data_IF_919595341635
#
_entry.id   IF_919595341635
#
_cell.length_a   1.000
_cell.length_b   1.000
_cell.length_c   1.000
_cell.angle_alpha   90.00
_cell.angle_beta   90.00
_cell.angle_gamma   90.00
#
_symmetry.space_group_name_H-M   'P 1'
#
loop_
_entity.id
_entity.type
_entity.pdbx_description
1 polymer ?
#
# COMPACT_ATOMS: atom_id res chain seq x y z
N UNK A 1 50.14 -90.01 -35.68
CA UNK A 1 48.82 -89.27 -35.74
C UNK A 1 48.87 -88.29 -34.68
N UNK A 2 48.46 -86.99 -34.89
CA UNK A 2 48.33 -85.57 -33.81
C UNK A 2 47.03 -84.84 -34.55
N UNK A 3 46.36 -85.23 -33.52
CA UNK A 3 45.34 -84.51 -33.68
C UNK A 3 45.47 -83.07 -33.07
N UNK A 4 44.83 -82.06 -33.73
CA UNK A 4 44.67 -80.07 -33.30
C UNK A 4 43.68 -80.43 -33.42
N UNK A 5 43.93 -79.85 -31.96
CA UNK A 5 42.38 -78.82 -31.56
C UNK A 5 42.29 -77.31 -31.74
N UNK A 6 41.33 -77.25 -32.34
CA UNK A 6 40.80 -75.33 -33.12
C UNK A 6 40.25 -74.83 -31.10
N UNK A 7 41.15 -73.89 -31.15
CA UNK A 7 40.07 -73.48 -30.00
C UNK A 7 39.20 -72.06 -30.51
N UNK A 8 38.09 -71.77 -30.55
CA UNK A 8 37.21 -70.67 -30.68
C UNK A 8 37.28 -69.71 -29.80
N UNK A 9 38.41 -68.68 -30.10
CA UNK A 9 38.03 -67.45 -28.79
C UNK A 9 37.18 -66.34 -29.57
N UNK A 10 35.60 -66.76 -28.42
CA UNK A 10 34.54 -65.67 -28.93
C UNK A 10 34.77 -64.62 -28.17
N UNK A 11 35.39 -63.52 -29.06
CA UNK A 11 35.53 -62.08 -28.51
C UNK A 11 33.48 -61.62 -27.89
N UNK A 12 33.88 -61.41 -26.79
CA UNK A 12 32.53 -60.88 -26.44
C UNK A 12 32.82 -59.18 -26.55
N UNK A 13 32.28 -58.32 -27.54
CA UNK A 13 32.10 -57.11 -27.40
C UNK A 13 31.10 -56.05 -26.53
N UNK A 14 31.32 -56.27 -25.28
CA UNK A 14 30.21 -55.34 -24.24
C UNK A 14 29.89 -53.84 -24.64
N UNK A 15 29.04 -53.56 -25.71
CA UNK A 15 28.84 -51.94 -25.95
C UNK A 15 28.46 -51.75 -24.23
N UNK A 16 28.48 -50.89 -24.12
CA UNK A 16 28.55 -49.80 -22.83
C UNK A 16 27.56 -49.12 -23.63
N UNK A 17 26.54 -48.62 -23.10
CA UNK A 17 25.67 -47.70 -23.11
C UNK A 17 25.75 -47.15 -22.17
N UNK A 18 26.53 -45.67 -22.76
CA UNK A 18 26.46 -44.36 -21.26
C UNK A 18 25.60 -43.50 -21.15
N UNK A 19 24.07 -43.87 -21.00
CA UNK A 19 23.17 -43.50 -21.05
C UNK A 19 23.35 -41.81 -20.48
N UNK A 20 23.82 -40.95 -21.20
CA UNK A 20 23.80 -39.46 -20.83
C UNK A 20 22.25 -38.89 -20.30
N UNK A 21 22.18 -38.79 -19.30
CA UNK A 21 21.22 -38.41 -18.62
C UNK A 21 21.37 -36.69 -18.97
N UNK A 22 20.22 -36.53 -19.65
CA UNK A 22 20.18 -34.96 -19.97
C UNK A 22 19.91 -34.17 -18.76
N UNK A 23 20.50 -33.54 -18.45
CA UNK A 23 20.05 -32.49 -17.20
C UNK A 23 19.38 -31.50 -18.13
N UNK A 24 17.88 -31.77 -17.42
CA UNK A 24 17.36 -30.83 -17.63
C UNK A 24 17.45 -29.40 -16.93
N UNK A 25 17.67 -28.53 -18.00
CA UNK A 25 18.29 -26.99 -17.21
C UNK A 25 17.59 -26.87 -16.21
N UNK A 26 18.28 -27.04 -15.04
CA UNK A 26 17.35 -26.49 -13.69
C UNK A 26 17.34 -24.81 -13.94
N UNK A 27 15.66 -24.50 -13.61
CA UNK A 27 15.08 -23.28 -14.24
C UNK A 27 15.82 -22.47 -13.49
N UNK A 28 16.35 -21.54 -13.51
CA UNK A 28 16.69 -20.32 -12.58
C UNK A 28 15.63 -19.22 -12.35
N UNK A 29 16.23 -18.19 -11.21
CA UNK A 29 15.38 -17.47 -10.97
C UNK A 29 15.67 -16.41 -11.80
N UNK A 30 14.64 -15.90 -12.31
CA UNK A 30 14.44 -14.58 -13.02
C UNK A 30 13.94 -13.39 -12.26
N UNK A 31 15.32 -12.52 -12.19
CA UNK A 31 15.06 -11.35 -11.84
C UNK A 31 14.77 -9.47 -12.90
N UNK A 32 13.99 -9.29 -13.15
CA UNK A 32 14.33 -7.80 -13.99
C UNK A 32 14.08 -6.45 -13.39
N UNK A 33 14.31 -5.72 -13.70
CA UNK A 33 14.06 -4.50 -13.55
C UNK A 33 13.98 -3.70 -15.15
N UNK A 34 12.92 -2.34 -15.21
CA UNK A 34 13.18 -1.95 -16.30
C UNK A 34 12.13 -0.57 -16.08
N UNK A 35 11.81 -0.33 -17.25
CA UNK A 35 10.28 0.91 -17.32
C UNK A 35 9.42 0.47 -18.45
N UNK A 36 8.12 0.73 -18.14
CA UNK A 36 7.03 0.74 -18.54
C UNK A 36 6.16 1.80 -18.71
N UNK A 37 5.98 2.75 -19.70
CA UNK A 37 5.35 4.26 -19.63
C UNK A 37 5.90 5.11 -18.89
N UNK A 38 7.23 5.37 -18.69
CA UNK A 38 7.91 5.85 -17.58
C UNK A 38 8.45 5.56 -16.04
N UNK A 39 7.63 4.14 -16.14
CA UNK A 39 7.32 3.94 -14.25
C UNK A 39 8.05 2.61 -14.30
N UNK A 40 9.43 3.33 -13.57
CA UNK A 40 10.40 2.18 -13.38
C UNK A 40 9.54 0.70 -12.27
N UNK A 41 10.53 -0.38 -12.75
CA UNK A 41 9.43 -1.79 -12.15
C UNK A 41 10.91 -2.78 -11.74
N UNK A 42 10.58 -3.90 -10.76
CA UNK A 42 10.96 -4.74 -10.48
C UNK A 42 10.26 -5.91 -10.94
N UNK A 43 10.32 -7.22 -10.98
CA UNK A 43 9.79 -8.33 -11.70
C UNK A 43 10.67 -9.26 -10.89
N UNK A 44 10.58 -9.99 -9.83
CA UNK A 44 11.30 -11.67 -9.43
C UNK A 44 9.90 -12.81 -9.85
N UNK A 45 10.78 -13.73 -10.83
CA UNK A 45 9.89 -15.13 -10.94
C UNK A 45 10.93 -16.30 -10.06
N UNK A 46 10.33 -17.09 -9.20
CA UNK A 46 11.24 -18.16 -8.91
C UNK A 46 11.57 -19.24 -9.92
N UNK A 47 12.78 -19.82 -9.66
CA UNK A 47 12.95 -20.90 -10.60
C UNK A 47 11.27 -21.70 -10.34
N UNK A 48 11.11 -22.17 -9.65
CA UNK A 48 9.53 -23.00 -9.43
C UNK A 48 8.83 -22.07 -9.38
N UNK A 49 8.21 -21.69 -10.14
CA UNK A 49 7.22 -20.51 -10.01
C UNK A 49 6.06 -21.40 -10.24
N UNK A 50 4.87 -21.65 -9.07
CA UNK A 50 3.91 -22.22 -8.97
C UNK A 50 2.96 -21.64 -9.90
N UNK A 51 2.91 -20.57 -11.15
CA UNK A 51 1.63 -19.83 -11.29
C UNK A 51 0.88 -18.71 -10.40
N UNK A 52 1.31 -18.46 -9.31
CA UNK A 52 0.86 -17.52 -8.42
C UNK A 52 1.69 -16.38 -9.01
N UNK A 53 0.75 -14.80 -9.18
CA UNK A 53 1.47 -13.50 -9.44
C UNK A 53 0.94 -12.54 -7.72
N UNK A 54 1.97 -12.05 -7.52
CA UNK A 54 1.58 -11.21 -6.50
C UNK A 54 2.20 -9.68 -6.74
N UNK A 55 1.34 -8.92 -6.93
CA UNK A 55 1.56 -6.99 -7.24
C UNK A 55 1.68 -6.72 -6.26
N UNK A 56 2.25 -5.79 -6.01
CA UNK A 56 2.73 -4.89 -4.83
C UNK A 56 2.53 -3.72 -5.40
N UNK A 57 2.05 -2.87 -4.43
CA UNK A 57 1.76 -1.50 -4.35
C UNK A 57 2.64 -1.06 -2.97
N UNK A 58 3.42 -0.13 -3.72
CA UNK A 58 3.85 0.73 -2.50
C UNK A 58 3.76 1.98 -2.11
N UNK A 59 3.28 2.01 -0.42
CA UNK A 59 3.01 3.34 -0.01
C UNK A 59 4.21 5.00 -0.77
N UNK A 60 3.34 5.81 0.06
CA UNK A 60 4.09 7.12 -0.10
C UNK A 60 5.25 7.15 -0.15
N UNK A 61 5.82 8.41 -1.74
CA UNK A 61 7.48 8.47 -1.39
C UNK A 61 7.24 9.79 -2.01
N UNK A 62 7.72 10.70 -1.38
CA UNK A 62 8.09 12.27 -1.20
C UNK A 62 8.58 12.49 -3.17
N UNK A 63 7.27 13.67 -3.54
CA UNK A 63 7.76 13.90 -4.87
C UNK A 63 9.24 14.65 -4.85
N UNK A 64 9.63 14.14 -6.27
CA UNK A 64 11.15 14.06 -6.70
C UNK A 64 11.99 13.42 -6.26
N UNK A 65 11.51 12.67 -5.05
CA UNK A 65 12.49 11.39 -5.15
C UNK A 65 12.78 10.37 -6.19
N UNK A 66 14.14 9.62 -5.73
CA UNK A 66 14.29 8.45 -6.62
C UNK A 66 13.14 7.54 -6.38
N UNK A 67 12.94 6.47 -6.99
CA UNK A 67 11.93 5.43 -7.11
C UNK A 67 12.77 4.41 -6.27
N UNK A 68 12.13 3.95 -4.95
CA UNK A 68 12.85 3.14 -4.31
C UNK A 68 12.32 1.77 -4.74
N UNK A 69 13.02 0.52 -5.46
CA UNK A 69 12.09 -0.45 -5.08
C UNK A 69 12.50 -1.51 -4.62
N UNK A 70 14.67 -0.83 -3.94
CA UNK A 70 14.87 -2.03 -3.01
C UNK A 70 15.15 -1.60 -1.51
N UNK A 71 13.49 -1.08 -1.31
CA UNK A 71 13.35 -1.73 0.13
C UNK A 71 14.21 -2.51 1.23
N UNK A 72 14.66 -2.57 2.18
CA UNK A 72 15.03 -3.71 2.99
C UNK A 72 13.45 -4.63 3.40
N UNK A 73 13.19 -3.79 4.24
CA UNK A 73 12.02 -4.64 4.87
C UNK A 73 10.91 -5.55 3.65
N UNK A 74 10.74 -4.67 2.40
CA UNK A 74 10.27 -4.73 1.27
C UNK A 74 10.85 -6.09 0.78
N UNK A 75 12.27 -6.57 0.47
CA UNK A 75 13.37 -7.02 0.31
C UNK A 75 12.93 -8.29 0.80
N UNK A 76 12.96 -8.35 2.36
CA UNK A 76 12.65 -9.45 2.89
C UNK A 76 11.22 -10.34 2.37
N UNK A 77 9.96 -9.53 2.64
CA UNK A 77 8.19 -9.43 2.17
C UNK A 77 8.52 -10.67 0.69
N UNK A 78 9.33 -9.81 0.14
CA UNK A 78 9.53 -10.34 -1.72
C UNK A 78 10.25 -11.59 -1.83
N UNK A 79 11.11 -11.56 -0.70
CA UNK A 79 11.70 -13.01 -0.75
C UNK A 79 11.12 -14.30 -0.18
N UNK A 80 10.15 -13.97 0.85
CA UNK A 80 9.10 -14.68 1.43
C UNK A 80 8.14 -15.48 0.51
N UNK A 81 8.06 -14.60 -0.33
CA UNK A 81 6.65 -14.78 -1.49
C UNK A 81 8.00 -15.82 -2.41
N UNK A 82 8.72 -15.61 -2.56
CA UNK A 82 9.41 -16.04 -4.23
C UNK A 82 9.73 -17.58 -3.52
N UNK A 83 10.29 -17.88 -1.98
CA UNK A 83 10.46 -18.74 -1.61
C UNK A 83 9.43 -20.22 -1.42
N UNK A 84 7.93 -19.46 -1.76
CA UNK A 84 6.89 -20.09 -1.30
C UNK A 84 6.78 -20.09 -3.02
N UNK A 85 7.33 -20.11 -3.60
CA UNK A 85 6.93 -20.16 -5.64
C UNK A 85 6.51 -19.72 -6.01
N UNK A 86 6.19 -17.89 -5.76
CA UNK A 86 5.08 -16.59 -6.11
C UNK A 86 6.01 -16.08 -6.74
N UNK A 87 5.67 -15.67 -8.00
CA UNK A 87 6.19 -14.62 -8.35
C UNK A 87 5.82 -12.85 -7.40
N UNK A 88 6.52 -11.99 -7.39
CA UNK A 88 6.37 -10.95 -7.21
C UNK A 88 6.90 -9.75 -8.62
N UNK A 89 5.82 -9.14 -8.20
CA UNK A 89 6.23 -7.78 -9.23
C UNK A 89 5.61 -6.11 -8.64
N UNK A 90 6.48 -5.12 -8.70
CA UNK A 90 6.65 -3.94 -7.89
C UNK A 90 6.68 -3.25 -9.25
N UNK A 91 5.74 -2.16 -9.44
CA UNK A 91 6.07 -0.90 -10.24
C UNK A 91 6.45 0.52 -8.89
N UNK A 92 7.08 1.36 -9.29
CA UNK A 92 7.74 2.25 -8.87
C UNK A 92 6.70 3.73 -9.12
N UNK A 93 6.22 3.72 -10.09
CA UNK A 93 4.86 4.51 -10.69
C UNK A 93 5.42 5.76 -11.56
N UNK A 94 4.94 5.54 -12.33
CA UNK A 94 5.28 7.52 -13.35
C UNK A 94 5.51 8.48 -12.61
N UNK A 95 4.88 8.25 -11.38
CA UNK A 95 4.75 9.75 -10.93
C UNK A 95 5.19 9.79 -9.13
N UNK A 96 5.53 10.13 -8.21
CA UNK A 96 5.80 10.28 -7.04
C UNK A 96 4.27 10.79 -6.13
N UNK A 97 4.62 11.41 -4.82
CA UNK A 97 3.81 11.69 -3.96
C UNK A 97 2.26 11.18 -3.88
N UNK A 98 1.47 11.63 -4.17
CA UNK A 98 0.07 10.93 -3.59
C UNK A 98 -0.81 10.34 -5.28
N UNK A 99 0.29 9.97 -5.83
CA UNK A 99 0.21 9.03 -7.17
C UNK A 99 -0.69 8.23 -7.54
N UNK A 100 -1.65 8.41 -6.56
CA UNK A 100 -2.86 6.90 -6.89
C UNK A 100 -3.38 6.77 -8.30
N UNK A 101 -3.85 7.32 -8.93
CA UNK A 101 -4.21 7.56 -10.36
C UNK A 101 -2.95 6.85 -11.58
N UNK A 102 -1.99 7.64 -11.04
CA UNK A 102 -0.68 6.91 -11.95
C UNK A 102 -0.48 5.11 -11.55
N UNK A 103 -0.83 5.27 -10.26
CA UNK A 103 -0.29 4.28 -9.80
C UNK A 103 -0.79 2.55 -9.76
N UNK A 104 -2.30 3.08 -10.09
CA UNK A 104 -3.67 2.13 -10.61
C UNK A 104 -3.04 1.76 -11.74
N UNK A 105 -2.89 2.81 -12.98
CA UNK A 105 -2.65 2.44 -14.48
C UNK A 105 -1.38 1.56 -14.52
N UNK A 106 -0.37 1.82 -14.09
CA UNK A 106 0.77 1.52 -14.06
C UNK A 106 1.58 0.00 -13.09
N UNK A 107 0.52 -0.65 -12.24
CA UNK A 107 0.14 -1.75 -12.04
C UNK A 107 -0.16 -2.62 -12.37
N UNK A 108 -1.29 -2.42 -13.61
CA UNK A 108 -1.64 -2.82 -14.66
C UNK A 108 -1.27 -3.30 -15.61
N UNK A 109 -0.58 -2.06 -16.31
CA UNK A 109 0.77 -2.10 -16.89
C UNK A 109 1.53 -2.93 -17.11
N UNK A 110 2.60 -3.20 -15.65
CA UNK A 110 3.19 -4.30 -15.14
C UNK A 110 2.52 -5.62 -15.14
N UNK A 111 1.25 -5.64 -14.99
CA UNK A 111 0.73 -7.25 -14.73
C UNK A 111 0.56 -7.77 -16.32
N UNK A 112 0.27 -6.51 -16.96
CA UNK A 112 0.05 -7.06 -18.45
C UNK A 112 1.17 -7.49 -19.09
N UNK A 113 2.22 -6.91 -18.95
CA UNK A 113 4.04 -6.97 -19.05
C UNK A 113 4.28 -8.31 -18.97
N UNK A 114 3.57 -8.64 -17.66
CA UNK A 114 4.24 -9.84 -16.67
C UNK A 114 3.59 -10.88 -17.63
N UNK A 115 1.96 -10.44 -17.98
CA UNK A 115 1.61 -11.81 -19.08
C UNK A 115 1.95 -12.52 -19.98
N UNK A 116 2.66 -11.21 -20.37
CA UNK A 116 2.90 -11.30 -21.76
C UNK A 116 4.25 -11.84 -22.21
N UNK A 117 4.89 -11.68 -21.26
CA UNK A 117 6.58 -12.90 -21.39
C UNK A 117 6.65 -13.76 -20.21
N UNK A 118 5.48 -14.27 -19.28
CA UNK A 118 6.25 -15.22 -18.52
C UNK A 118 4.52 -16.28 -18.51
N UNK A 119 3.19 -15.49 -19.52
CA UNK A 119 2.08 -16.37 -19.24
C UNK A 119 0.88 -16.18 -18.39
N UNK A 120 -0.45 -16.38 -18.51
CA UNK A 120 -1.28 -15.71 -17.75
C UNK A 120 -0.57 -17.04 -15.81
N UNK A 121 -1.03 -16.05 -15.19
CA UNK A 121 -1.05 -16.54 -13.77
C UNK A 121 -1.94 -17.45 -13.44
N UNK A 122 -2.23 -18.75 -12.66
CA UNK A 122 -3.40 -19.07 -12.58
C UNK A 122 -4.57 -18.67 -11.38
N UNK A 123 -3.28 -17.94 -10.52
CA UNK A 123 -3.82 -16.70 -9.77
C UNK A 123 -2.86 -15.28 -9.58
N UNK A 124 -3.86 -14.49 -9.90
CA UNK A 124 -2.99 -13.10 -9.34
C UNK A 124 -3.40 -12.57 -7.96
N UNK A 125 -3.00 -11.80 -7.21
CA UNK A 125 -3.63 -11.16 -6.23
C UNK A 125 -2.59 -9.58 -5.80
N UNK A 126 -3.56 -8.67 -5.34
CA UNK A 126 -2.83 -7.62 -5.32
C UNK A 126 -3.01 -7.30 -4.16
N UNK A 127 -1.41 -6.74 -3.22
CA UNK A 127 -1.34 -5.80 -2.21
C UNK A 127 -0.50 -4.64 -1.73
N UNK A 128 -0.67 -3.97 -0.55
CA UNK A 128 0.12 -2.85 -0.79
C UNK A 128 -0.08 -2.48 0.81
N UNK A 129 1.18 -1.39 1.53
CA UNK A 129 1.04 -0.75 2.16
C UNK A 129 0.76 0.65 2.61
N UNK A 130 0.05 1.12 3.28
CA UNK A 130 -0.45 2.90 3.28
C UNK A 130 -0.93 3.20 2.01
N UNK A 131 -0.84 4.25 1.46
CA UNK A 131 -1.14 4.63 0.27
C UNK A 131 -1.24 3.40 -0.85
N UNK A 132 -0.18 2.73 -0.88
CA UNK A 132 -0.44 0.96 -1.67
C UNK A 132 -1.40 0.42 -1.21
N UNK A 133 -2.22 0.76 0.22
CA UNK A 133 -3.68 0.21 0.11
C UNK A 133 -4.76 0.39 -0.45
N UNK A 134 -4.60 1.87 -0.77
CA UNK A 134 -5.50 2.75 -1.32
C UNK A 134 -5.44 2.12 -3.31
N UNK A 135 -4.30 2.08 -3.20
CA UNK A 135 -3.81 1.88 -4.79
C UNK A 135 -4.40 0.38 -5.02
N UNK A 136 -4.02 -0.57 -3.59
CA UNK A 136 -4.53 -2.34 -3.94
C UNK A 136 -6.02 -2.17 -4.01
N UNK A 137 -6.71 -1.68 -3.21
CA UNK A 137 -8.29 -1.54 -3.00
C UNK A 137 -8.69 -1.24 -4.58
N UNK A 138 -8.21 0.03 -4.94
CA UNK A 138 -8.36 0.84 -6.17
C UNK A 138 -8.42 0.01 -7.35
N UNK A 139 -7.85 -0.41 -6.87
CA UNK A 139 -7.16 -1.50 -8.39
C UNK A 139 -7.90 -2.91 -8.52
N UNK A 140 -8.21 -3.66 -7.37
CA UNK A 140 -9.78 -4.58 -7.78
C UNK A 140 -10.91 -3.93 -7.70
N UNK A 141 -11.35 -2.86 -7.45
CA UNK A 141 -12.33 -2.47 -7.84
C UNK A 141 -12.68 -2.27 -9.41
N UNK A 142 -11.15 -1.57 -10.16
CA UNK A 142 -11.82 -1.34 -11.33
C UNK A 142 -11.16 -2.20 -12.25
N UNK A 143 -10.50 -3.30 -11.73
CA UNK A 143 -10.02 -4.65 -12.89
C UNK A 143 -11.23 -5.85 -12.34
N UNK A 144 -12.66 -6.02 -11.92
CA UNK A 144 -13.12 -6.89 -11.50
C UNK A 144 -12.98 -8.00 -12.42
N UNK A 145 -12.80 -9.68 -11.70
CA UNK A 145 -12.13 -10.95 -12.67
C UNK A 145 -11.02 -11.09 -12.56
N UNK A 146 -9.43 -9.77 -12.68
CA UNK A 146 -8.62 -9.95 -12.87
C UNK A 146 -7.88 -10.98 -11.47
N UNK A 147 -8.18 -10.21 -10.25
CA UNK A 147 -7.44 -10.63 -9.25
C UNK A 147 -8.35 -11.15 -8.21
N UNK A 148 -8.03 -12.72 -8.04
CA UNK A 148 -8.71 -13.48 -7.13
C UNK A 148 -8.65 -13.23 -5.59
N UNK A 149 -7.89 -11.81 -5.21
CA UNK A 149 -7.87 -11.48 -3.61
C UNK A 149 -7.27 -9.97 -3.78
N UNK A 150 -7.81 -9.04 -2.95
CA UNK A 150 -6.72 -8.27 -2.61
C UNK A 150 -6.13 -8.45 -1.46
N UNK A 151 -5.28 -7.65 -0.29
CA UNK A 151 -4.69 -7.54 0.42
C UNK A 151 -4.34 -6.08 0.71
N UNK A 152 -5.33 -4.75 1.27
CA UNK A 152 -4.80 -3.83 1.90
C UNK A 152 -4.25 -3.50 2.97
N UNK A 153 -2.74 -3.11 3.54
CA UNK A 153 -2.32 -3.16 4.54
C UNK A 153 -2.22 -1.92 5.15
N UNK A 154 -2.59 -1.47 6.42
CA UNK A 154 -2.36 0.04 7.10
C UNK A 154 -2.80 0.99 5.89
N UNK A 155 -3.45 1.36 5.29
CA UNK A 155 -4.16 1.90 4.80
C UNK A 155 -5.54 3.01 5.12
N UNK A 156 -5.49 3.84 4.32
CA UNK A 156 -6.79 4.78 4.54
C UNK A 156 -7.67 4.14 3.69
N UNK A 157 -8.56 3.78 3.87
CA UNK A 157 -9.62 2.71 3.22
C UNK A 157 -10.87 3.50 2.75
N UNK A 158 -10.76 4.88 3.36
CA UNK A 158 -12.09 5.81 3.34
C UNK A 158 -12.23 6.73 2.57
N UNK A 159 -13.06 7.56 1.71
CA UNK A 159 -13.25 8.31 0.68
C UNK A 159 -11.63 8.87 0.71
N UNK A 160 -10.78 9.03 -0.15
CA UNK A 160 -9.56 9.58 -0.08
C UNK A 160 -10.10 11.45 0.29
N UNK A 161 -11.20 11.84 0.15
CA UNK A 161 -11.92 13.05 -0.14
C UNK A 161 -11.51 13.36 1.86
N UNK A 162 -12.88 12.37 2.20
CA UNK A 162 -12.96 12.92 3.63
C UNK A 162 -11.59 12.19 4.80
N UNK A 163 -10.99 11.42 4.08
CA UNK A 163 -10.16 10.61 5.12
C UNK A 163 -8.63 12.29 4.64
N UNK A 164 -8.16 12.08 4.18
CA UNK A 164 -7.72 13.51 3.87
C UNK A 164 -7.72 14.67 4.52
N UNK A 165 -9.05 15.28 3.92
CA UNK A 165 -9.79 16.11 4.64
C UNK A 165 -9.55 16.32 6.42
N UNK A 166 -10.15 14.97 7.00
CA UNK A 166 -10.18 15.08 8.45
C UNK A 166 -8.66 15.02 8.70
N UNK A 167 -8.03 13.89 8.38
CA UNK A 167 -6.70 13.64 8.85
C UNK A 167 -5.71 14.68 8.29
N UNK A 168 -5.64 14.80 7.20
CA UNK A 168 -4.50 15.60 7.05
C UNK A 168 -5.15 17.71 6.84
N UNK A 169 -6.26 17.76 6.28
CA UNK A 169 -6.29 19.76 6.74
C UNK A 169 -6.39 19.90 7.29
N UNK A 170 -7.70 19.21 8.08
CA UNK A 170 -8.35 20.00 9.08
C UNK A 170 -7.61 19.69 10.52
N UNK A 171 -6.50 19.04 10.50
CA UNK A 171 -5.41 18.52 11.56
C UNK A 171 -4.43 19.93 11.56
N UNK A 172 -4.22 19.97 10.34
CA UNK A 172 -3.44 21.10 9.86
C UNK A 172 -4.47 22.90 10.46
N UNK A 173 -5.26 22.84 9.81
CA UNK A 173 -6.21 24.27 10.20
C UNK A 173 -6.51 24.05 11.90
N UNK A 174 -6.91 23.80 12.43
CA UNK A 174 -7.36 23.73 14.25
C UNK A 174 -5.44 23.34 14.66
N UNK A 175 -4.28 23.16 14.52
CA UNK A 175 -3.27 23.18 14.29
C UNK A 175 -2.63 24.65 14.77
N UNK A 176 -2.74 25.37 13.54
CA UNK A 176 -2.90 26.59 13.16
C UNK A 176 -3.52 28.09 13.81
N UNK A 177 -4.80 27.25 14.39
CA UNK A 177 -5.46 28.38 15.32
C UNK A 177 -4.85 27.94 17.04
N UNK A 178 -4.96 27.07 17.14
CA UNK A 178 -4.50 26.69 18.31
C UNK A 178 -2.69 27.18 18.69
N UNK A 179 -1.97 27.08 17.64
CA UNK A 179 -0.41 27.81 17.90
C UNK A 179 -0.06 28.70 16.34
N UNK A 180 -0.71 29.65 16.65
CA UNK A 180 -0.33 30.74 15.54
C UNK A 180 0.63 30.83 14.96
N UNK A 181 1.23 30.71 13.40
CA UNK A 181 2.35 31.35 12.88
C UNK A 181 3.62 30.10 12.46
N UNK A 182 2.75 28.87 13.10
CA UNK A 182 3.75 27.88 12.92
C UNK A 182 3.71 26.98 11.76
N UNK A 183 2.29 26.92 11.05
CA UNK A 183 2.10 25.94 9.96
C UNK A 183 2.39 26.57 8.60
N UNK A 184 2.20 27.93 8.12
CA UNK A 184 1.86 28.82 7.36
C UNK A 184 0.61 28.67 6.86
N UNK A 185 0.69 28.65 4.69
CA UNK A 185 -0.13 28.67 4.17
C UNK A 185 -0.37 27.52 4.33
N UNK A 186 -2.40 26.73 4.30
CA UNK A 186 -2.56 26.15 4.48
C UNK A 186 -3.24 25.19 3.19
N UNK A 187 -3.60 26.93 2.16
CA UNK A 187 -4.29 26.81 0.56
C UNK A 187 -3.32 27.53 -0.18
N UNK A 188 -3.28 27.20 -1.56
CA UNK A 188 -2.08 28.26 -2.25
C UNK A 188 -0.64 28.01 -1.87
N UNK A 189 -0.31 26.62 -1.32
CA UNK A 189 0.64 26.34 -0.73
C UNK A 189 1.89 26.59 -1.35
N UNK A 190 2.99 27.17 -1.17
CA UNK A 190 3.95 27.88 -2.27
C UNK A 190 4.37 26.50 -2.40
N UNK A 191 4.99 26.30 -3.53
CA UNK A 191 6.24 25.05 -3.98
C UNK A 191 7.41 24.94 -3.10
N UNK A 192 7.77 23.98 -2.55
CA UNK A 192 8.63 23.18 -2.20
C UNK A 192 8.54 24.00 -0.48
N UNK A 193 7.51 24.82 -0.28
CA UNK A 193 7.24 24.56 1.18
C UNK A 193 7.62 23.76 2.08
N UNK A 194 7.99 23.96 3.38
CA UNK A 194 8.04 22.60 4.13
C UNK A 194 7.70 23.46 5.69
N UNK A 195 7.05 22.87 6.52
CA UNK A 195 6.49 22.68 7.75
C UNK A 195 8.31 22.47 8.55
N UNK A 196 8.38 23.44 9.49
CA UNK A 196 9.62 23.66 10.60
C UNK A 196 9.18 22.96 11.72
N UNK A 197 9.60 21.80 11.76
CA UNK A 197 9.50 20.86 12.99
C UNK A 197 10.01 21.08 14.25
N UNK A 198 11.30 22.51 13.90
CA UNK A 198 11.71 22.69 15.32
C UNK A 198 10.72 23.65 15.74
N UNK A 199 10.18 24.64 15.15
CA UNK A 199 9.38 25.94 15.36
C UNK A 199 8.07 25.07 15.84
N UNK A 200 7.44 24.04 15.01
CA UNK A 200 6.48 23.33 15.27
C UNK A 200 6.61 22.75 17.17
N UNK A 201 7.68 21.98 17.20
CA UNK A 201 7.87 21.77 18.58
C UNK A 201 8.31 22.64 19.95
N UNK A 202 8.77 23.97 19.67
CA UNK A 202 9.29 24.94 20.23
C UNK A 202 7.57 25.09 20.79
N UNK A 203 6.68 25.29 19.63
CA UNK A 203 5.19 25.83 20.49
C UNK A 203 4.40 24.99 20.80
N UNK A 204 4.47 24.22 20.87
CA UNK A 204 4.07 22.81 21.35
C UNK A 204 4.61 22.71 22.81
N UNK A 205 5.84 22.96 23.14
CA UNK A 205 6.59 22.91 24.35
C UNK A 205 6.44 24.50 25.07
N UNK A 206 5.77 25.05 24.73
CA UNK A 206 5.16 26.44 25.04
C UNK A 206 4.13 26.58 25.53
N UNK A 207 3.26 25.87 25.45
CA UNK A 207 1.67 25.59 25.47
C UNK A 207 1.48 23.82 25.88
N UNK A 208 2.00 22.97 26.67
CA UNK A 208 1.66 21.55 26.74
C UNK A 208 0.55 21.19 27.27
N UNK A 209 -0.29 22.50 27.72
CA UNK A 209 -1.78 21.50 28.05
C UNK A 209 -2.20 21.67 26.58
N UNK A 210 -2.34 22.76 25.88
CA UNK A 210 -2.77 22.60 24.25
C UNK A 210 -2.34 21.63 23.86
N UNK A 211 -0.87 21.10 23.80
CA UNK A 211 -0.22 20.49 23.06
C UNK A 211 -1.13 18.94 23.55
N UNK A 212 -1.46 18.55 24.48
CA UNK A 212 -1.72 17.60 25.50
C UNK A 212 -3.58 17.45 24.93
N UNK A 213 -4.23 18.47 24.86
CA UNK A 213 -5.65 19.17 24.28
C UNK A 213 -5.48 17.94 22.74
N UNK A 214 -4.32 18.53 22.20
CA UNK A 214 -4.34 18.37 20.50
C UNK A 214 -4.25 16.95 20.56
N UNK A 215 -2.92 16.31 21.05
CA UNK A 215 -2.89 15.02 20.74
C UNK A 215 -4.15 13.81 21.22
N UNK A 216 -4.40 14.21 21.88
CA UNK A 216 -5.89 13.48 22.59
C UNK A 216 -7.30 13.62 21.53
N UNK A 217 -7.01 14.80 21.17
CA UNK A 217 -8.39 15.08 19.85
C UNK A 217 -7.84 14.37 18.66
N UNK A 218 -6.93 14.39 19.24
CA UNK A 218 -6.07 13.53 17.43
C UNK A 218 -5.40 11.51 18.04
N UNK A 219 -5.83 11.46 18.67
CA UNK A 219 -5.28 10.12 18.97
C UNK A 219 -3.64 10.02 18.86
N UNK A 220 -2.91 10.76 19.08
CA UNK A 220 -1.51 10.91 18.66
C UNK A 220 -1.08 10.51 20.09
N UNK A 221 -0.03 9.44 20.38
CA UNK A 221 0.29 8.92 21.64
C UNK A 221 1.14 10.01 22.39
N UNK A 222 2.33 10.52 21.80
CA UNK A 222 2.79 11.67 22.20
C UNK A 222 3.17 12.96 21.80
N UNK A 223 3.64 13.92 22.48
CA UNK A 223 3.77 15.03 21.54
C UNK A 223 4.89 15.21 21.08
N UNK A 224 5.57 14.40 20.86
CA UNK A 224 6.86 14.16 20.59
C UNK A 224 6.81 13.63 18.90
N UNK A 225 5.81 12.63 19.03
CA UNK A 225 5.67 12.60 17.49
C UNK A 225 5.03 13.39 16.82
N UNK A 226 4.22 14.64 17.33
CA UNK A 226 3.56 15.55 16.61
C UNK A 226 4.37 16.24 15.53
N UNK A 227 5.48 16.81 15.51
CA UNK A 227 5.64 17.49 14.73
C UNK A 227 6.31 16.59 13.52
N UNK A 228 7.03 15.83 13.40
CA UNK A 228 7.00 14.97 11.95
C UNK A 228 5.44 14.69 11.25
N UNK A 229 4.02 14.19 12.84
CA UNK A 229 3.28 13.90 11.87
C UNK A 229 2.55 15.04 11.06
N UNK A 230 2.69 16.53 11.36
CA UNK A 230 2.61 18.02 11.08
C UNK A 230 3.20 17.75 10.03
N UNK A 231 4.29 18.05 10.18
CA UNK A 231 5.57 18.06 8.26
C UNK A 231 5.02 17.24 7.47
N UNK A 232 4.41 15.92 7.62
CA UNK A 232 4.32 14.40 7.15
C UNK A 232 3.31 15.06 5.85
N UNK A 233 2.16 15.33 6.93
CA UNK A 233 0.40 15.88 6.59
C UNK A 233 0.51 17.44 5.82
N UNK A 234 1.35 18.35 6.17
CA UNK A 234 2.06 19.55 5.40
C UNK A 234 2.57 19.13 3.73
N UNK A 235 3.61 18.17 4.03
CA UNK A 235 3.80 17.53 2.63
C UNK A 235 2.96 17.18 1.66
N UNK A 236 2.40 16.41 1.96
CA UNK A 236 0.70 15.83 1.49
C UNK A 236 -0.38 16.74 0.95
N UNK A 237 -0.61 17.52 2.06
CA UNK A 237 -1.14 18.58 1.30
C UNK A 237 -0.76 19.93 0.43
N UNK A 238 0.47 20.01 0.93
CA UNK A 238 1.09 20.88 -0.90
C UNK A 238 1.27 20.60 -1.56
N UNK A 239 2.22 18.66 -1.78
CA UNK A 239 1.74 18.23 -3.33
C UNK A 239 0.31 17.95 -3.63
N UNK A 240 -0.38 17.68 -2.69
CA UNK A 240 -1.68 17.76 -3.14
C UNK A 240 -2.42 18.73 -3.99
N UNK A 241 -2.27 20.06 -3.51
CA UNK A 241 -2.89 21.36 -3.86
C UNK A 241 -1.82 21.34 -5.68
N UNK A 242 -0.56 21.04 -5.92
CA UNK A 242 0.19 21.13 -7.13
C UNK A 242 -0.50 19.96 -7.91
N UNK A 243 -0.57 18.71 -7.13
CA UNK A 243 -1.11 18.31 -8.13
C UNK A 243 -2.61 18.06 -8.88
N UNK A 244 -3.66 18.71 -7.90
CA UNK A 244 -4.92 18.54 -8.21
C UNK A 244 -5.04 20.19 -9.16
N UNK A 245 -3.81 21.10 -9.07
CA UNK A 245 -3.81 22.86 -9.79
C UNK A 245 -5.02 23.19 -9.14
N UNK A 246 -4.76 23.41 -7.59
CA UNK A 246 -5.64 24.24 -6.34
C UNK A 246 -5.95 23.40 -4.98
N UNK A 247 -6.66 24.27 -4.53
CA UNK A 247 -6.99 23.94 -3.34
C UNK A 247 -8.17 22.57 -3.01
N UNK A 248 -8.06 21.42 -2.83
CA UNK A 248 -9.03 20.44 -2.80
C UNK A 248 -10.20 20.56 -1.68
N UNK A 249 -9.92 20.95 -0.84
CA UNK A 249 -10.49 21.14 0.60
C UNK A 249 -11.30 22.59 1.33
N UNK A 250 -12.56 21.88 1.74
CA UNK A 250 -13.61 22.91 2.18
C UNK A 250 -13.73 23.14 3.36
N UNK A 251 -13.59 23.94 4.63
CA UNK A 251 -13.87 23.83 6.37
C UNK A 251 -14.77 24.43 6.03
N UNK A 252 -15.86 25.24 5.53
CA UNK A 252 -16.72 26.28 5.73
C UNK A 252 -17.84 25.89 6.65
N UNK A 253 -17.98 24.00 6.24
CA UNK A 253 -19.44 23.91 6.84
C UNK A 253 -18.98 23.03 7.77
N UNK A 254 -17.63 22.76 7.72
CA UNK A 254 -17.01 21.61 9.33
C UNK A 254 -16.93 22.49 10.35
N UNK A 255 -17.92 21.59 11.52
CA UNK A 255 -18.21 21.79 12.93
C UNK A 255 -16.35 21.17 13.53
N UNK A 256 -16.05 21.43 14.51
CA UNK A 256 -14.77 21.26 15.16
C UNK A 256 -14.96 20.73 16.30
N UNK A 257 -14.73 20.14 17.25
CA UNK A 257 -15.29 19.28 18.09
C UNK A 257 -13.98 18.67 19.47
N UNK A 258 -14.16 18.18 19.88
CA UNK A 258 -13.01 17.73 21.16
C UNK A 258 -12.08 18.37 21.73
N UNK A 259 -12.52 19.58 21.84
CA UNK A 259 -11.51 20.36 22.39
C UNK A 259 -12.05 21.18 23.12
N UNK A 260 -11.32 21.87 24.22
CA UNK A 260 -11.59 22.09 25.78
C UNK A 260 -12.83 23.64 25.39
N UNK A 261 -12.45 24.51 24.35
CA UNK A 261 -13.70 25.65 24.08
C UNK A 261 -13.42 25.22 22.70
N UNK A 262 -14.45 24.19 22.43
CA UNK A 262 -15.32 24.32 20.42
C UNK A 262 -15.84 25.34 20.16
N UNK A 263 -16.24 26.24 20.95
CA UNK A 263 -17.09 27.68 20.39
C UNK A 263 -15.78 28.21 19.75
N UNK A 264 -15.09 29.04 20.56
CA UNK A 264 -13.83 29.68 20.65
C UNK A 264 -13.79 29.24 19.24
N UNK A 265 -12.95 27.76 19.09
CA UNK A 265 -12.37 27.49 18.16
C UNK A 265 -12.97 27.52 16.70
N UNK A 266 -14.03 26.85 16.66
CA UNK A 266 -14.81 27.15 15.49
C UNK A 266 -15.35 28.59 15.31
N UNK A 267 -15.11 29.93 15.56
CA UNK A 267 -15.50 31.36 15.53
C UNK A 267 -14.18 31.83 15.28
N UNK A 268 -12.87 30.70 15.08
CA UNK A 268 -11.17 31.60 15.48
C UNK A 268 -11.03 30.63 14.47
N UNK A 269 -11.16 29.60 13.86
CA UNK A 269 -10.46 28.95 12.96
C UNK A 269 -10.74 29.49 11.63
N UNK A 270 -9.19 29.33 10.55
CA UNK A 270 -9.42 29.78 9.45
C UNK A 270 -10.46 29.42 8.54
N UNK A 271 -11.21 29.88 7.43
CA UNK A 271 -12.18 28.97 6.40
C UNK A 271 -11.91 29.21 5.02
N UNK A 272 -11.52 27.72 4.58
CA UNK A 272 -11.44 27.61 3.30
C UNK A 272 -12.45 27.18 2.40
N UNK A 273 -12.06 27.28 1.20
CA UNK A 273 -13.35 27.45 0.39
C UNK A 273 -12.20 26.16 -0.75
N UNK A 274 -12.66 24.94 -1.11
CA UNK A 274 -12.24 24.15 -2.28
C UNK A 274 -12.12 25.05 -3.76
N UNK A 275 -11.11 24.58 -4.43
CA UNK A 275 -11.37 25.00 -5.78
C UNK A 275 -12.37 23.46 -6.11
N UNK A 276 -13.19 24.11 -7.38
CA UNK A 276 -13.94 22.87 -7.74
C UNK A 276 -13.49 21.49 -8.67
N UNK A 277 -12.59 22.40 -9.59
CA UNK A 277 -11.31 21.36 -10.56
C UNK A 277 -10.84 20.49 -9.78
N UNK A 278 -9.61 21.07 -8.43
CA UNK A 278 -9.38 20.23 -7.61
C UNK A 278 -9.60 19.14 -6.54
N UNK A 279 -10.96 19.77 -6.03
CA UNK A 279 -11.98 19.01 -5.61
C UNK A 279 -12.53 17.29 -6.04
N UNK A 280 -12.68 18.05 -7.88
CA UNK A 280 -13.23 16.76 -8.62
C UNK A 280 -12.23 16.08 -9.19
N UNK A 281 -10.88 16.41 -9.00
CA UNK A 281 -9.83 15.88 -9.25
C UNK A 281 -9.68 14.48 -7.94
N UNK A 282 -9.36 14.78 -6.85
CA UNK A 282 -9.23 13.89 -5.74
C UNK A 282 -10.26 12.65 -5.93
N UNK A 283 -12.16 13.41 -6.38
CA UNK A 283 -13.04 12.49 -6.28
C UNK A 283 -13.08 11.92 -7.60
N UNK A 284 -12.55 12.02 -8.74
CA UNK A 284 -12.35 10.94 -10.01
C UNK A 284 -11.35 10.13 -9.88
N UNK A 285 -9.89 10.48 -8.66
CA UNK A 285 -9.00 9.06 -9.09
C UNK A 285 -9.07 8.52 -8.20
N UNK A 286 -9.70 8.59 -6.75
CA UNK A 286 -10.34 7.33 -5.76
C UNK A 286 -10.92 8.07 -5.01
N UNK A 287 -12.80 7.23 -5.06
CA UNK A 287 -13.76 7.13 -3.72
C UNK A 287 -13.80 5.88 -4.01
N UNK A 288 -13.74 5.23 -2.64
CA UNK A 288 -14.29 3.71 -2.88
C UNK A 288 -15.43 3.55 -2.98
N UNK A 289 -16.08 2.40 -3.87
CA UNK A 289 -17.58 2.23 -3.91
C UNK A 289 -18.03 0.82 -3.40
N UNK A 290 -16.91 0.27 -2.75
CA UNK A 290 -17.26 -1.32 -2.22
C UNK A 290 -17.73 -2.04 -3.50
N UNK A 291 -17.74 -1.81 -4.59
CA UNK A 291 -17.91 -3.25 -5.46
C UNK A 291 -16.79 -4.11 -5.41
N UNK A 292 -17.10 -4.99 -5.02
CA UNK A 292 -15.43 -5.92 -5.51
C UNK A 292 -16.12 -7.07 -6.05
N UNK A 293 -15.82 -8.09 -6.36
CA UNK A 293 -16.22 -8.97 -6.47
C UNK A 293 -15.43 -10.49 -6.38
N UNK A 294 -14.41 -10.20 -5.34
CA UNK A 294 -13.15 -11.14 -5.07
C UNK A 294 -13.15 -10.83 -3.35
N UNK A 295 -12.42 -11.92 -3.35
CA UNK A 295 -12.24 -11.43 -1.49
C UNK A 295 -11.08 -10.47 -0.89
N UNK A 296 -11.36 -9.48 0.02
CA UNK A 296 -10.69 -8.48 0.12
C UNK A 296 -10.61 -8.66 1.69
N UNK A 297 -9.13 -8.98 2.17
CA UNK A 297 -8.66 -9.00 3.27
C UNK A 297 -7.75 -8.05 3.57
N UNK A 298 -8.08 -7.11 4.82
CA UNK A 298 -7.10 -5.74 5.18
C UNK A 298 -6.45 -6.02 6.48
N UNK A 299 -5.53 -5.82 6.96
CA UNK A 299 -4.72 -5.68 8.03
C UNK A 299 -4.43 -4.62 8.68
N UNK A 300 -4.38 -4.28 9.66
CA UNK A 300 -4.34 -2.78 10.20
C UNK A 300 -3.62 -3.16 11.51
N UNK A 301 -2.72 -2.03 12.13
CA UNK A 301 -2.25 -2.13 13.82
C UNK A 301 -3.29 -1.15 14.20
N UNK A 302 -3.01 -1.58 15.62
CA UNK A 302 -3.88 -1.50 16.73
C UNK A 302 -3.84 0.21 17.26
N UNK A 303 -2.53 0.54 16.80
CA UNK A 303 -2.23 2.36 17.18
C UNK A 303 -1.33 2.80 15.92
N UNK A 304 -2.06 3.84 14.77
CA UNK A 304 -1.40 4.31 13.97
C UNK A 304 -1.46 5.36 14.10
N UNK A 305 -0.41 6.65 14.06
CA UNK A 305 -0.10 7.91 14.08
C UNK A 305 -0.59 8.58 13.14
N UNK A 306 -0.62 7.62 11.68
CA UNK A 306 -0.80 8.63 10.42
C UNK A 306 -2.22 8.06 9.75
N UNK A 307 -2.53 6.80 9.82
CA UNK A 307 -3.98 6.43 9.05
C UNK A 307 -4.73 5.73 10.40
N UNK A 308 -5.77 6.27 11.01
CA UNK A 308 -6.46 5.95 12.22
C UNK A 308 -7.31 4.12 11.66
N UNK A 309 -7.49 3.37 12.57
CA UNK A 309 -7.86 2.74 12.18
C UNK A 309 -9.49 2.69 11.85
N UNK A 310 -10.41 3.43 12.83
CA UNK A 310 -11.27 3.62 12.14
C UNK A 310 -12.27 3.67 10.15
N UNK A 311 -11.17 4.51 9.54
CA UNK A 311 -10.70 4.47 8.21
C UNK A 311 -11.56 2.85 7.93
N UNK A 312 -11.02 1.81 8.22
CA UNK A 312 -10.97 0.49 7.73
C UNK A 312 -12.85 -0.07 7.93
N UNK A 313 -13.39 0.58 8.76
CA UNK A 313 -14.92 0.81 9.17
C UNK A 313 -15.69 1.44 8.23
N UNK A 314 -15.13 2.42 7.73
CA UNK A 314 -15.65 3.15 6.76
C UNK A 314 -16.30 2.45 5.16
N UNK A 315 -15.03 1.19 5.23
CA UNK A 315 -14.86 0.95 3.82
C UNK A 315 -15.83 -0.61 4.30
N UNK A 316 -16.02 -1.17 5.35
CA UNK A 316 -17.01 -1.70 5.65
C UNK A 316 -18.34 -1.02 5.71
N UNK A 317 -18.91 -0.27 5.49
CA UNK A 317 -19.95 0.39 5.07
C UNK A 317 -20.45 0.50 3.50
N UNK A 318 -18.72 1.26 2.85
CA UNK A 318 -19.46 1.09 1.19
C UNK A 318 -19.44 -0.23 0.84
N UNK A 319 -19.10 -1.27 1.54
CA UNK A 319 -19.43 -2.91 0.74
C UNK A 319 -20.41 -3.24 1.21
N UNK A 320 -20.68 -3.07 2.55
CA UNK A 320 -22.37 -3.73 2.89
C UNK A 320 -23.50 -2.50 2.09
N UNK A 321 -23.12 -1.22 1.72
CA UNK A 321 -24.07 -0.51 0.71
C UNK A 321 -23.84 -1.00 -0.67
N UNK A 322 -23.09 -1.66 -1.10
CA UNK A 322 -23.07 -2.21 -2.15
C UNK A 322 -23.53 -4.33 -2.35
N UNK A 323 -23.60 -4.14 -1.33
CA UNK A 323 -24.13 -5.57 -1.01
C UNK A 323 -22.76 -6.77 -0.74
N UNK A 324 -21.82 -6.32 -1.13
CA UNK A 324 -20.12 -7.43 -0.86
C UNK A 324 -19.89 -7.47 0.18
N UNK A 325 -20.22 -7.28 1.43
CA UNK A 325 -20.06 -7.43 2.72
C UNK A 325 -18.88 -8.39 2.86
N UNK A 326 -19.64 -9.57 2.26
CA UNK A 326 -19.77 -10.87 2.56
C UNK A 326 -17.76 -11.25 2.00
N UNK A 327 -17.76 -10.26 1.19
CA UNK A 327 -16.08 -10.17 0.37
C UNK A 327 -15.29 -9.49 0.98
N UNK A 328 -15.77 -8.80 2.25
CA UNK A 328 -15.05 -8.15 2.92
C UNK A 328 -14.71 -8.54 4.18
N UNK A 329 -13.13 -8.61 4.98
CA UNK A 329 -12.92 -8.81 5.90
C UNK A 329 -11.80 -8.27 6.65
N UNK A 330 -11.83 -7.33 7.26
CA UNK A 330 -10.98 -6.75 8.25
C UNK A 330 -10.35 -7.50 9.77
N UNK A 331 -8.82 -7.44 9.68
CA UNK A 331 -7.69 -8.18 10.73
C UNK A 331 -6.95 -6.95 11.28
N UNK A 332 -6.47 -6.91 12.51
CA UNK A 332 -5.67 -6.06 13.05
C UNK A 332 -4.58 -7.04 13.86
N UNK A 333 -3.75 -6.46 13.93
CA UNK A 333 -2.35 -6.96 14.90
C UNK A 333 -1.94 -5.73 16.13
N UNK A 334 -1.63 -6.19 17.25
CA UNK A 334 -1.51 -5.67 18.43
C UNK A 334 0.12 -5.06 18.27
N UNK A 335 0.17 -3.75 17.76
CA UNK A 335 1.28 -3.01 17.46
C UNK A 335 0.83 -1.65 17.12
N UNK A 336 2.44 -1.11 17.99
CA UNK A 336 2.08 0.50 17.21
C UNK A 336 3.08 0.99 16.44
N UNK A 337 2.45 2.10 15.77
CA UNK A 337 3.33 2.54 14.37
C UNK A 337 2.47 2.56 13.50
N UNK A 338 2.67 3.30 12.33
CA UNK A 338 2.41 2.80 11.04
C UNK A 338 3.28 1.60 10.39
N UNK A 339 2.30 1.02 9.59
CA UNK A 339 2.41 -0.25 9.04
C UNK A 339 3.37 -0.85 9.84
N UNK A 340 3.17 -1.02 10.91
CA UNK A 340 5.06 -2.03 11.83
C UNK A 340 3.55 -3.96 12.14
N UNK A 341 4.09 -3.97 10.89
CA UNK A 341 3.87 -5.82 10.95
C UNK A 341 5.07 -6.07 10.60
N UNK A 342 5.02 -7.47 11.21
CA UNK A 342 6.53 -8.31 10.94
C UNK A 342 6.09 -9.55 9.81
N UNK A 343 6.77 -9.93 8.95
CA UNK A 343 6.71 -10.60 8.09
C UNK A 343 5.85 -11.44 8.34
N UNK A 344 6.04 -12.38 8.92
CA UNK A 344 5.26 -13.93 9.53
C UNK A 344 3.93 -13.48 9.88
N UNK A 345 3.52 -11.92 10.32
CA UNK A 345 2.29 -11.64 10.17
C UNK A 345 1.65 -11.09 8.97
N UNK A 346 2.52 -10.73 8.04
CA UNK A 346 1.79 -10.00 6.75
C UNK A 346 1.73 -11.78 6.10
N UNK A 347 2.34 -13.01 6.07
CA UNK A 347 2.18 -13.39 5.46
C UNK A 347 0.80 -14.93 6.00
N UNK A 348 0.64 -14.90 7.67
CA UNK A 348 -0.15 -15.05 8.08
C UNK A 348 -1.39 -14.74 7.19
N UNK A 349 -1.52 -13.43 7.32
CA UNK A 349 -2.72 -13.05 6.55
C UNK A 349 -2.90 -13.23 5.54
N UNK A 350 -2.02 -13.35 4.61
CA UNK A 350 -2.08 -13.84 3.14
C UNK A 350 -2.35 -14.95 2.97
N UNK A 351 -1.91 -16.09 3.98
CA UNK A 351 -2.41 -17.10 3.85
C UNK A 351 -3.47 -17.52 4.27
N UNK A 352 -4.63 -16.94 5.08
CA UNK A 352 -5.76 -16.29 5.19
C UNK A 352 -6.68 -16.30 3.75
N UNK A 353 -6.46 -15.15 3.44
CA UNK A 353 -6.38 -14.88 1.85
C UNK A 353 -6.46 -15.98 0.96
N UNK A 354 -5.66 -16.92 1.09
CA UNK A 354 -5.52 -17.89 0.29
C UNK A 354 -6.16 -18.69 0.45
N UNK A 355 -6.27 -19.14 1.75
CA UNK A 355 -7.40 -20.43 2.15
C UNK A 355 -8.75 -19.92 1.79
N UNK A 356 -9.18 -18.52 1.60
CA UNK A 356 -10.79 -18.03 1.22
C UNK A 356 -10.70 -18.33 -0.26
N UNK A 357 -9.85 -17.68 -0.97
CA UNK A 357 -10.16 -17.78 -2.29
C UNK A 357 -10.00 -19.41 -2.80
N UNK A 358 -9.33 -20.24 -2.05
CA UNK A 358 -9.03 -21.28 -2.80
C UNK A 358 -10.01 -22.57 -2.26
N UNK A 359 -10.23 -22.18 -0.78
CA UNK A 359 -11.64 -23.26 -0.34
C UNK A 359 -12.47 -22.90 0.45
N UNK A 360 -12.88 -21.92 -0.38
CA UNK A 360 -14.11 -20.45 0.13
C UNK A 360 -14.23 -20.86 1.23
N UNK A 361 -12.95 -20.41 2.15
CA UNK A 361 -13.35 -20.82 3.89
C UNK A 361 -12.79 -19.01 4.00
N UNK A 362 -13.86 -18.29 4.46
CA UNK A 362 -13.76 -17.00 4.56
C UNK A 362 -13.45 -16.84 6.50
N UNK A 363 -12.16 -16.01 6.62
CA UNK A 363 -11.49 -15.90 7.80
C UNK A 363 -12.72 -15.62 8.76
N UNK A 364 -12.42 -15.18 9.78
CA UNK A 364 -12.56 -14.68 10.48
C UNK A 364 -12.35 -13.23 10.84
N UNK A 365 -12.99 -11.89 11.07
CA UNK A 365 -12.45 -10.40 11.63
C UNK A 365 -12.24 -10.88 13.12
N UNK A 366 -10.94 -10.28 13.05
CA UNK A 366 -10.50 -10.09 14.34
C UNK A 366 -8.87 -10.51 14.62
N UNK A 367 -8.26 -10.35 15.19
CA UNK A 367 -6.67 -10.11 15.23
C UNK A 367 -5.95 -11.64 14.38
N UNK A 368 -4.60 -11.30 14.03
CA UNK A 368 -3.42 -11.75 13.11
C UNK A 368 -2.48 -12.31 14.20
N UNK A 369 -2.52 -13.25 15.03
CA UNK A 369 -1.74 -13.71 15.79
C UNK A 369 -0.08 -14.16 15.19
#
# INVERSE_FOLDING_TARGET
VKKAVIAIILSFCLITLSAFAQETPQAEKKEESGQINGAAFRLDVPAEWNKVLVMYCHGYQIAGTRPNLNDPRLNLLRSAFLSRGFAFAQSAYSAQGWAVKEAVEDTEALRRYFVSKYGEPRETYVMGHSMGAVITLATIEKYPEIYQGAMPLCGPLNSILNGLQDRVFDMLVTFDYLFPETVGSLANVPKGSRLDTRKAKAALDAAPEKAAMFIKRYSIATVNELPNVLAFFYEINREIQERAGGNPFDNRNTIYDGFDDDAALNRGVKRYTADPKAREYLRQYYTPTGHITDPVLTVHTTYDQLVPGRYISEYDSFAKLAGTQDLFVAKFVVARGHCNFTIPQTLSAFDELLNWVRARKRPEAGEIK
#
